data_IF_133957054787
#
_entry.id   IF_133957054787
#
_cell.length_a   1.000
_cell.length_b   1.000
_cell.length_c   1.000
_cell.angle_alpha   90.00
_cell.angle_beta   90.00
_cell.angle_gamma   90.00
#
_symmetry.space_group_name_H-M   'P 1'
#
loop_
_entity.id
_entity.type
_entity.pdbx_description
1 polymer ?
#
# COMPACT_ATOMS: atom_id res chain seq x y z
N UNK A 1 -2.11 25.94 25.98
CA UNK A 1 -2.36 26.22 24.62
C UNK A 1 -3.50 25.35 24.17
N UNK A 2 -4.90 25.31 23.41
CA UNK A 2 -5.16 23.96 22.83
C UNK A 2 -4.79 23.42 22.19
N UNK A 3 -4.18 21.77 22.61
CA UNK A 3 -3.94 20.99 21.63
C UNK A 3 -4.57 20.99 20.41
N UNK A 4 -4.32 21.29 19.20
CA UNK A 4 -4.89 21.05 18.24
C UNK A 4 -5.03 19.71 18.09
N UNK A 5 -6.57 19.04 17.74
CA UNK A 5 -7.25 17.83 17.83
C UNK A 5 -6.77 17.37 16.16
N UNK A 6 -6.25 16.17 16.11
CA UNK A 6 -5.30 16.50 14.34
C UNK A 6 -6.07 14.67 14.49
N UNK A 7 -7.00 13.96 15.53
CA UNK A 7 -7.59 12.88 15.17
C UNK A 7 -8.33 12.59 13.92
N UNK A 8 -8.80 13.41 13.44
CA UNK A 8 -9.69 13.18 12.14
C UNK A 8 -8.32 13.31 10.51
N UNK A 9 -7.75 13.90 10.74
CA UNK A 9 -6.05 13.86 10.17
C UNK A 9 -5.65 12.80 9.99
N UNK A 10 -5.46 12.26 11.15
CA UNK A 10 -4.49 11.12 11.35
C UNK A 10 -5.43 10.19 10.93
N UNK A 11 -6.72 9.63 11.08
CA UNK A 11 -7.26 8.58 10.94
C UNK A 11 -7.56 8.54 9.19
N UNK A 12 -7.74 9.49 8.25
CA UNK A 12 -7.56 10.09 6.67
C UNK A 12 -6.43 9.55 6.30
N UNK A 13 -5.32 9.75 7.32
CA UNK A 13 -3.94 9.72 6.65
C UNK A 13 -3.96 7.95 6.72
N UNK A 14 -4.08 7.43 7.94
CA UNK A 14 -3.71 6.33 8.08
C UNK A 14 -4.72 5.42 7.25
N UNK A 15 -6.16 5.61 6.60
CA UNK A 15 -6.63 4.80 5.37
C UNK A 15 -6.08 5.28 4.25
N UNK A 16 -5.72 6.65 4.06
CA UNK A 16 -5.08 6.12 2.36
C UNK A 16 -3.41 6.09 2.30
N UNK A 17 -2.77 5.45 3.67
CA UNK A 17 -1.70 5.05 3.41
C UNK A 17 -2.08 3.56 3.59
N UNK A 18 -2.45 2.74 4.02
CA UNK A 18 -3.07 2.08 3.98
C UNK A 18 -3.48 1.24 2.71
N UNK A 19 -4.64 2.12 2.13
CA UNK A 19 -4.83 2.06 0.79
C UNK A 19 -4.13 2.08 -0.32
N UNK A 20 -3.02 3.01 -0.24
CA UNK A 20 -1.82 2.74 -0.81
C UNK A 20 -0.89 1.91 -1.09
N UNK A 21 -0.86 1.30 -0.08
CA UNK A 21 0.15 0.16 0.29
C UNK A 21 -0.45 -0.73 -0.19
N UNK A 22 -1.59 -1.32 0.03
CA UNK A 22 -2.37 -2.51 -0.71
C UNK A 22 -2.58 -2.27 -1.79
N UNK A 23 -2.61 -1.58 -2.85
CA UNK A 23 -2.56 -1.53 -3.84
C UNK A 23 -1.38 -1.61 -4.49
N UNK A 24 -0.46 -1.28 -4.10
CA UNK A 24 0.97 -1.30 -4.40
C UNK A 24 2.01 -2.75 -3.97
N UNK A 25 1.07 -3.19 -3.18
CA UNK A 25 1.47 -4.62 -2.77
C UNK A 25 0.75 -5.70 -3.98
N UNK A 26 -0.70 -5.55 -4.01
CA UNK A 26 -1.58 -5.55 -5.24
C UNK A 26 -0.56 -6.10 -6.19
N UNK A 27 -0.64 -5.18 -6.79
CA UNK A 27 0.24 -4.63 -8.14
C UNK A 27 1.56 -5.39 -8.49
N UNK A 28 2.16 -5.50 -7.01
CA UNK A 28 3.83 -5.91 -7.40
C UNK A 28 4.40 -7.10 -6.43
N UNK A 29 3.61 -7.19 -5.57
CA UNK A 29 3.83 -8.65 -4.56
C UNK A 29 2.98 -9.91 -4.98
N UNK A 30 1.54 -9.93 -5.32
CA UNK A 30 0.39 -10.67 -5.52
C UNK A 30 0.87 -11.54 -6.63
N UNK A 31 0.92 -10.64 -7.71
CA UNK A 31 1.55 -11.48 -9.41
C UNK A 31 2.66 -12.12 -9.29
N UNK A 32 3.51 -11.12 -8.71
CA UNK A 32 5.20 -11.69 -8.40
C UNK A 32 5.57 -12.92 -7.52
N UNK A 33 4.29 -13.05 -6.95
CA UNK A 33 4.20 -14.49 -5.59
C UNK A 33 5.38 -13.56 -4.35
N UNK A 34 5.72 -12.72 -4.36
CA UNK A 34 6.54 -12.32 -3.49
C UNK A 34 5.43 -12.16 -1.89
N UNK A 35 4.01 -12.23 -2.17
CA UNK A 35 3.06 -12.32 -1.23
C UNK A 35 2.87 -13.87 -0.74
N UNK A 36 3.45 -14.38 0.81
CA UNK A 36 3.26 -15.85 0.95
C UNK A 36 1.69 -15.84 1.70
N UNK A 37 1.05 -14.94 2.35
CA UNK A 37 -0.44 -14.42 2.80
C UNK A 37 -1.51 -15.66 1.90
N UNK A 38 -1.97 -16.80 1.60
CA UNK A 38 -2.62 -17.50 1.17
C UNK A 38 -3.96 -16.85 -0.05
N UNK A 39 -4.64 -16.16 1.45
CA UNK A 39 -5.92 -15.29 1.25
C UNK A 39 -5.34 -14.26 0.09
N UNK A 40 -4.33 -13.24 0.23
CA UNK A 40 -4.15 -12.51 -0.73
C UNK A 40 -4.22 -13.35 -2.07
N UNK A 41 -3.65 -13.62 -2.78
CA UNK A 41 -3.17 -14.54 -3.78
C UNK A 41 -4.75 -14.85 -4.50
N UNK A 42 -5.43 -15.81 -3.57
CA UNK A 42 -6.56 -16.35 -3.59
C UNK A 42 -7.36 -15.42 -4.50
N UNK A 43 -7.69 -14.07 -3.83
CA UNK A 43 -8.44 -13.05 -3.88
C UNK A 43 -7.59 -12.29 -5.30
N UNK A 44 -6.58 -12.56 -4.95
CA UNK A 44 -5.84 -11.39 -6.02
C UNK A 44 -5.32 -9.79 -5.85
N UNK A 45 -5.87 -9.88 -3.88
CA UNK A 45 -5.79 -8.52 -3.88
C UNK A 45 -4.99 -8.76 -2.48
N UNK A 46 -4.54 -7.25 -1.98
CA UNK A 46 -3.50 -7.39 -0.63
C UNK A 46 -4.62 -7.59 0.30
N UNK A 47 -4.86 -8.35 1.61
CA UNK A 47 -5.83 -8.40 2.30
C UNK A 47 -5.34 -8.66 3.46
N UNK A 48 -3.80 -8.92 3.35
CA UNK A 48 -3.04 -9.01 5.04
C UNK A 48 -3.06 -7.46 5.63
N UNK A 49 -2.37 -8.84 6.70
CA UNK A 49 -2.90 -7.73 8.25
C UNK A 49 -1.86 -6.90 7.94
N UNK A 50 -2.06 -5.47 8.35
CA UNK A 50 -0.86 -4.31 8.30
C UNK A 50 -0.13 -4.55 9.75
N UNK A 51 0.93 -4.56 9.73
CA UNK A 51 2.35 -5.07 11.33
C UNK A 51 2.97 -3.44 10.99
N UNK A 52 3.21 -3.58 12.04
CA UNK A 52 4.65 -2.42 12.77
C UNK A 52 5.73 -2.86 11.93
N UNK A 53 6.87 -2.07 11.51
CA UNK A 53 7.67 -2.13 10.32
C UNK A 53 8.79 -1.18 10.57
N UNK A 54 10.30 -1.37 10.60
CA UNK A 54 11.14 -0.72 10.94
C UNK A 54 11.28 0.06 9.77
N UNK A 55 10.84 -0.20 8.58
CA UNK A 55 10.95 0.29 7.22
C UNK A 55 10.46 1.70 7.78
N UNK A 56 9.13 1.85 8.44
CA UNK A 56 8.63 3.45 8.85
C UNK A 56 8.80 4.12 9.94
N UNK A 57 10.13 3.55 10.93
CA UNK A 57 10.52 4.64 11.79
C UNK A 57 10.85 6.40 11.19
N UNK A 58 12.23 6.54 10.12
CA UNK A 58 11.98 7.82 10.12
C UNK A 58 10.69 8.63 10.21
N UNK A 59 9.37 7.92 9.21
CA UNK A 59 8.46 8.72 8.50
C UNK A 59 7.80 8.84 10.01
N UNK A 60 7.45 7.94 10.78
CA UNK A 60 7.22 7.78 12.47
C UNK A 60 7.87 8.99 13.31
N UNK A 61 9.45 9.14 13.23
CA UNK A 61 9.71 10.22 13.81
C UNK A 61 9.45 11.77 13.02
N UNK A 62 9.50 11.58 11.59
CA UNK A 62 9.25 13.19 11.13
C UNK A 62 7.78 13.57 11.58
N UNK A 63 6.71 12.67 11.80
CA UNK A 63 5.12 12.51 12.23
C UNK A 63 4.99 13.12 13.57
N UNK A 64 5.97 12.77 14.67
CA UNK A 64 6.27 13.19 16.15
C UNK A 64 6.42 14.72 16.08
N UNK A 65 7.42 14.73 14.95
CA UNK A 65 8.41 16.63 14.81
C UNK A 65 7.10 17.38 14.88
N UNK A 66 6.43 16.90 13.84
CA UNK A 66 5.30 18.07 13.25
C UNK A 66 3.54 18.30 14.10
N UNK A 67 3.90 17.34 15.70
CA UNK A 67 2.70 16.98 16.54
C UNK A 67 1.73 16.05 16.03
N UNK A 68 2.33 15.46 15.26
CA UNK A 68 1.19 14.13 14.77
C UNK A 68 1.97 13.20 16.13
N UNK A 69 1.05 11.82 16.33
CA UNK A 69 1.05 10.25 16.94
C UNK A 69 1.78 9.49 16.59
N UNK A 70 2.68 9.33 15.04
CA UNK A 70 3.11 8.76 14.10
C UNK A 70 2.62 7.35 14.07
N UNK A 71 1.94 7.32 14.58
CA UNK A 71 0.93 5.63 14.45
C UNK A 71 0.12 5.49 12.75
N UNK A 72 -0.25 6.80 12.04
CA UNK A 72 -0.87 7.05 11.20
C UNK A 72 -0.68 5.93 9.76
N UNK A 73 0.89 5.85 10.16
CA UNK A 73 1.57 5.34 9.08
C UNK A 73 3.03 4.63 9.51
N UNK A 74 2.64 4.02 10.76
CA UNK A 74 3.50 3.23 11.52
C UNK A 74 3.59 1.93 10.81
N UNK A 75 2.39 0.95 10.03
CA UNK A 75 2.09 -0.16 9.89
C UNK A 75 2.06 -0.32 8.11
N UNK A 76 3.30 -1.94 7.69
CA UNK A 76 2.80 -1.94 6.20
C UNK A 76 2.35 -3.79 6.38
N UNK A 77 1.41 -3.47 4.81
CA UNK A 77 1.05 -5.41 4.58
C UNK A 77 1.81 -5.79 5.57
N UNK A 78 1.78 -7.36 5.95
CA UNK A 78 2.01 -8.60 6.05
C UNK A 78 3.66 -8.57 5.33
N UNK A 79 3.14 -8.77 3.91
CA UNK A 79 4.08 -9.25 2.93
C UNK A 79 5.33 -7.88 3.01
N UNK A 80 5.41 -7.06 3.65
CA UNK A 80 5.91 -5.47 2.93
C UNK A 80 6.69 -5.49 4.67
N UNK A 81 6.42 -5.74 5.99
CA UNK A 81 6.61 -5.31 7.31
C UNK A 81 8.02 -5.46 7.55
N UNK A 82 8.67 -7.12 7.14
CA UNK A 82 9.52 -7.22 6.89
C UNK A 82 10.33 -7.90 5.69
N UNK A 83 10.00 -6.62 4.66
CA UNK A 83 10.55 -7.06 3.40
C UNK A 83 11.86 -6.48 3.45
N UNK A 84 13.10 -7.36 2.24
CA UNK A 84 14.47 -6.55 2.41
C UNK A 84 14.31 -5.34 1.85
N UNK A 85 15.53 -4.49 2.26
CA UNK A 85 15.67 -3.07 1.71
C UNK A 85 15.27 -3.02 0.41
N UNK A 86 15.86 -3.71 -0.66
CA UNK A 86 15.61 -3.73 -1.72
C UNK A 86 14.14 -3.49 -2.66
N UNK A 87 13.93 -5.08 -1.68
CA UNK A 87 11.96 -5.38 -2.33
C UNK A 87 11.43 -3.91 -1.54
N UNK A 88 11.78 -3.41 -0.60
CA UNK A 88 11.08 -1.93 -0.17
C UNK A 88 10.84 -1.02 -0.71
N UNK A 89 12.34 -0.61 -1.28
CA UNK A 89 12.77 0.39 -2.56
C UNK A 89 11.68 0.12 -3.34
N UNK A 90 11.52 -0.89 -4.03
CA UNK A 90 11.28 -0.98 -4.67
C UNK A 90 10.07 -0.99 -5.09
N UNK A 91 9.19 -1.61 -4.09
CA UNK A 91 7.37 -1.49 -4.09
C UNK A 91 7.49 -0.48 -3.65
N UNK A 92 8.63 0.79 -3.07
CA UNK A 92 7.57 1.88 -2.60
C UNK A 92 7.68 2.36 -3.93
N UNK A 93 8.91 2.94 -4.69
CA UNK A 93 8.36 3.38 -6.24
C UNK A 93 7.37 3.06 -6.82
N UNK A 94 6.46 2.13 -7.06
CA UNK A 94 5.22 1.93 -7.78
C UNK A 94 4.37 2.33 -6.75
N UNK A 95 4.22 2.65 -5.23
CA UNK A 95 2.86 3.33 -4.41
C UNK A 95 3.29 5.20 -4.47
N UNK A 96 4.64 5.42 -4.62
CA UNK A 96 4.96 7.05 -5.50
C UNK A 96 4.12 7.20 -6.67
N UNK A 97 4.31 6.88 -7.34
CA UNK A 97 3.46 6.64 -9.17
C UNK A 97 1.91 6.37 -8.69
N UNK A 98 1.54 5.16 -7.79
CA UNK A 98 0.01 4.91 -7.14
C UNK A 98 -0.74 6.22 -6.64
N UNK A 99 -0.27 6.88 -5.77
CA UNK A 99 -0.42 7.66 -5.04
C UNK A 99 -0.48 9.05 -6.03
N UNK A 100 1.26 9.16 -6.97
CA UNK A 100 0.17 10.34 -8.09
C UNK A 100 -0.80 10.07 -8.86
N UNK A 101 -0.62 8.93 -9.46
CA UNK A 101 -1.77 8.59 -10.67
C UNK A 101 -3.03 8.82 -9.57
N UNK A 102 -3.28 8.32 -8.26
CA UNK A 102 -4.52 8.60 -7.40
C UNK A 102 -4.97 10.22 -7.21
N UNK A 103 -3.97 10.70 -7.15
CA UNK A 103 -4.01 12.61 -6.87
C UNK A 103 -4.28 13.29 -8.86
N UNK A 104 -3.73 12.38 -9.88
CA UNK A 104 -4.46 12.94 -10.57
C UNK A 104 -5.13 12.29 -11.82
N UNK A 105 -5.23 11.18 -12.38
CA UNK A 105 -5.83 10.74 -13.62
C UNK A 105 -7.01 9.92 -12.47
N UNK A 106 -6.68 9.19 -11.57
CA UNK A 106 -7.47 8.35 -10.96
C UNK A 106 -8.22 8.50 -10.07
N UNK A 107 -8.31 10.19 -9.61
CA UNK A 107 -8.70 10.81 -8.45
C UNK A 107 -10.14 10.54 -8.17
N UNK A 108 -10.45 9.87 -9.50
CA UNK A 108 -12.06 9.98 -9.71
C UNK A 108 -12.50 8.39 -8.88
N UNK A 109 -11.69 7.37 -8.96
CA UNK A 109 -12.38 5.92 -9.11
C UNK A 109 -11.91 5.37 -7.53
N UNK A 110 -12.54 4.74 -6.95
CA UNK A 110 -12.47 4.26 -6.08
C UNK A 110 -11.19 3.36 -5.13
N UNK A 111 -10.93 2.85 -4.63
CA UNK A 111 -9.75 1.93 -4.30
C UNK A 111 -10.46 0.97 -4.89
N UNK A 112 -11.73 0.06 -4.89
CA UNK A 112 -12.27 -0.74 -5.60
C UNK A 112 -12.20 -0.82 -6.67
N UNK A 113 -12.57 0.11 -7.39
CA UNK A 113 -12.49 0.03 -8.90
C UNK A 113 -11.02 0.02 -9.71
N UNK A 114 -9.91 0.82 -8.58
CA UNK A 114 -8.84 0.60 -8.76
C UNK A 114 -8.14 -0.80 -8.70
N UNK A 115 -8.38 -1.71 -7.81
CA UNK A 115 -7.88 -3.16 -7.28
C UNK A 115 -8.52 -4.01 -8.16
N UNK A 116 -10.17 -3.37 -9.07
CA UNK A 116 -10.69 -4.46 -10.22
C UNK A 116 -9.65 -4.36 -11.74
N UNK A 117 -9.54 -2.70 -11.67
CA UNK A 117 -8.33 -2.52 -13.07
C UNK A 117 -7.47 -3.30 -12.81
N UNK A 118 -6.57 -3.28 -11.66
CA UNK A 118 -5.91 -4.37 -11.77
C UNK A 118 -5.63 -5.66 -11.64
N UNK A 119 -7.02 -6.17 -11.07
CA UNK A 119 -7.32 -7.25 -11.42
C UNK A 119 -7.39 -7.70 -13.12
N UNK A 120 -8.48 -6.61 -13.29
CA UNK A 120 -8.52 -7.55 -14.97
C UNK A 120 -7.24 -7.32 -15.49
N UNK A 121 -6.37 -6.59 -15.91
CA UNK A 121 -5.00 -5.99 -16.32
C UNK A 121 -4.59 -7.55 -16.26
N UNK A 122 -4.13 -8.04 -15.11
CA UNK A 122 -3.16 -9.45 -14.54
C UNK A 122 -4.06 -10.40 -15.15
N UNK A 123 -5.39 -10.65 -15.67
CA UNK A 123 -6.25 -11.70 -15.88
C UNK A 123 -5.86 -11.92 -17.34
N UNK A 124 -5.67 -10.74 -17.89
CA UNK A 124 -5.71 -10.13 -19.49
C UNK A 124 -4.10 -10.77 -19.95
N UNK A 125 -3.29 -10.57 -19.10
CA UNK A 125 -1.54 -10.61 -18.93
C UNK A 125 -1.61 -12.46 -19.19
N UNK A 126 -2.33 -12.57 -18.35
CA UNK A 126 -1.86 -14.31 -18.69
C UNK A 126 -2.59 -14.69 -19.58
N UNK A 127 -3.62 -14.72 -19.93
CA UNK A 127 -4.56 -15.30 -21.29
C UNK A 127 -3.74 -15.35 -22.21
N UNK A 128 -2.74 -13.62 -22.63
CA UNK A 128 -2.02 -13.72 -23.60
C UNK A 128 -0.27 -13.99 -24.08
N UNK A 129 -0.07 -14.52 -22.19
CA UNK A 129 0.87 -15.17 -22.10
C UNK A 129 1.60 -16.20 -23.30
N UNK A 130 2.40 -16.52 -24.12
CA UNK A 130 2.56 -17.31 -24.74
C UNK A 130 2.33 -18.77 -24.06
N UNK A 131 1.84 -19.66 -24.50
CA UNK A 131 1.99 -21.12 -23.72
C UNK A 131 3.50 -21.86 -24.51
N UNK A 132 3.89 -22.01 -23.44
CA UNK A 132 5.23 -22.25 -23.26
C UNK A 132 5.16 -23.91 -22.78
#
# INVERSE_FOLDING_TARGET
MKRNDFSEYEKRRAQDHEEAWRLSATLENIHSRHCHYRMCRRSQFCSGPMLPSEHQRSVISAHKEIGLSGMACARLPMCMANATLDRYAYVRGALEKITEARNGELKHLTFWDIVFLIQMQARSQHRNAPRT
#
